data_IF_765560633515
#
_entry.id   IF_765560633515
#
_cell.length_a   1.000
_cell.length_b   1.000
_cell.length_c   1.000
_cell.angle_alpha   90.00
_cell.angle_beta   90.00
_cell.angle_gamma   90.00
#
_symmetry.space_group_name_H-M   'P 1'
#
loop_
_entity.id
_entity.type
_entity.pdbx_description
1 polymer ?
#
# COMPACT_ATOMS: atom_id res chain seq x y z
N UNK A 1 9.54 -91.52 0.76
CA UNK A 1 10.15 -89.76 1.49
C UNK A 1 10.18 -88.62 0.75
N UNK A 2 9.13 -87.91 1.15
CA UNK A 2 8.51 -86.64 0.66
C UNK A 2 9.58 -85.59 2.09
N UNK A 3 10.26 -84.44 1.36
CA UNK A 3 11.46 -83.65 2.07
C UNK A 3 9.90 -82.82 3.04
N UNK A 4 10.68 -82.13 4.16
CA UNK A 4 9.81 -81.60 4.77
C UNK A 4 9.62 -80.09 4.26
N UNK A 5 8.54 -79.35 4.46
CA UNK A 5 7.89 -78.44 3.71
C UNK A 5 8.63 -77.26 4.76
N UNK A 6 9.54 -76.53 3.83
CA UNK A 6 10.06 -75.21 4.89
C UNK A 6 9.23 -74.14 4.55
N UNK A 7 9.25 -73.81 6.17
CA UNK A 7 7.96 -72.45 6.26
C UNK A 7 8.96 -71.21 5.46
N UNK A 8 8.16 -70.45 4.81
CA UNK A 8 8.97 -69.01 4.60
C UNK A 8 9.05 -68.34 5.51
N UNK A 9 10.35 -67.37 5.91
CA UNK A 9 10.58 -66.33 6.79
C UNK A 9 9.17 -65.28 7.40
N UNK A 10 8.88 -65.22 8.38
CA UNK A 10 8.20 -64.14 8.88
C UNK A 10 8.16 -63.18 7.93
N UNK A 11 7.55 -62.05 7.43
CA UNK A 11 7.39 -61.04 6.80
C UNK A 11 8.26 -60.06 8.06
N UNK A 12 9.09 -59.60 7.05
CA UNK A 12 10.05 -58.33 8.18
C UNK A 12 9.11 -57.73 8.57
N UNK A 13 8.85 -57.06 9.45
CA UNK A 13 8.19 -55.56 9.58
C UNK A 13 8.81 -54.68 9.16
N UNK A 14 7.66 -54.30 8.11
CA UNK A 14 7.57 -52.82 7.30
C UNK A 14 8.11 -51.81 8.73
N UNK A 15 9.65 -51.31 8.77
CA UNK A 15 9.56 -50.18 9.56
C UNK A 15 8.97 -49.27 9.36
N UNK A 16 7.94 -49.01 10.93
CA UNK A 16 6.43 -48.16 10.89
C UNK A 16 7.00 -46.76 10.38
N UNK A 17 6.76 -46.20 9.54
CA UNK A 17 6.55 -44.45 8.62
C UNK A 17 7.54 -43.72 10.47
N UNK A 18 8.07 -43.41 10.19
CA UNK A 18 7.81 -42.04 11.24
C UNK A 18 6.59 -41.38 11.71
N UNK A 19 6.02 -41.80 12.93
CA UNK A 19 4.70 -40.90 13.46
C UNK A 19 5.02 -39.38 12.54
N UNK A 20 3.54 -39.34 11.94
CA UNK A 20 3.54 -37.70 11.64
C UNK A 20 3.57 -37.15 12.34
N UNK A 21 4.30 -36.42 13.11
CA UNK A 21 4.28 -35.30 14.02
C UNK A 21 3.27 -34.86 13.68
N UNK A 22 2.26 -34.07 14.81
CA UNK A 22 1.59 -33.37 14.52
C UNK A 22 1.49 -31.78 14.72
N UNK A 23 2.15 -31.51 14.27
CA UNK A 23 2.64 -30.34 13.73
C UNK A 23 1.03 -29.19 13.91
N UNK A 24 -0.02 -29.65 13.71
CA UNK A 24 -1.16 -28.82 13.54
C UNK A 24 -1.75 -28.45 15.03
N UNK A 25 -1.80 -29.71 16.24
CA UNK A 25 -2.00 -29.51 17.25
C UNK A 25 -0.83 -28.64 18.39
N UNK A 26 -0.15 -27.97 17.74
CA UNK A 26 0.82 -27.01 18.59
C UNK A 26 0.24 -26.07 19.64
N UNK A 27 0.20 -25.77 20.66
CA UNK A 27 0.14 -24.13 21.34
C UNK A 27 -0.08 -22.90 20.38
N UNK A 28 -1.07 -22.00 20.83
CA UNK A 28 -0.85 -20.67 19.50
C UNK A 28 0.11 -20.17 20.09
N UNK A 29 0.23 -19.75 21.44
CA UNK A 29 0.80 -18.77 22.50
C UNK A 29 2.70 -19.33 21.76
N UNK A 30 3.13 -20.38 21.93
CA UNK A 30 4.54 -20.63 21.19
C UNK A 30 4.60 -20.42 20.01
N UNK A 31 3.66 -20.28 18.66
CA UNK A 31 3.41 -20.59 17.50
C UNK A 31 3.45 -19.15 17.55
N UNK A 32 3.25 -18.50 18.10
CA UNK A 32 3.35 -16.61 17.68
C UNK A 32 3.95 -16.16 18.01
N UNK A 33 5.00 -16.46 19.05
CA UNK A 33 6.38 -16.06 19.64
C UNK A 33 7.64 -16.22 18.12
N UNK A 34 7.22 -17.87 17.78
CA UNK A 34 8.10 -18.61 16.76
C UNK A 34 7.92 -17.61 15.41
N UNK A 35 6.84 -17.01 15.17
CA UNK A 35 6.15 -15.86 13.95
C UNK A 35 7.02 -14.76 14.28
N UNK A 36 6.76 -14.39 15.31
CA UNK A 36 7.41 -13.16 15.72
C UNK A 36 9.08 -12.81 15.19
N UNK A 37 9.72 -14.10 15.69
CA UNK A 37 11.15 -14.34 15.29
C UNK A 37 11.44 -14.90 13.97
N UNK A 38 10.35 -15.12 12.94
CA UNK A 38 10.75 -15.22 11.81
C UNK A 38 10.69 -13.93 10.56
N UNK A 39 10.48 -12.95 11.61
CA UNK A 39 10.59 -11.37 11.40
C UNK A 39 12.08 -10.97 10.76
N UNK A 40 12.39 -10.34 9.59
CA UNK A 40 11.67 -9.87 8.93
C UNK A 40 11.88 -10.64 7.18
N UNK A 41 11.55 -12.19 7.95
CA UNK A 41 12.11 -12.45 6.45
C UNK A 41 10.94 -13.38 6.26
N UNK A 42 10.58 -12.85 4.98
CA UNK A 42 9.23 -13.65 4.36
C UNK A 42 9.57 -14.91 3.62
N UNK A 43 10.77 -15.22 3.41
CA UNK A 43 10.75 -16.47 2.35
C UNK A 43 10.13 -17.21 3.94
N UNK A 44 10.64 -17.48 5.01
CA UNK A 44 10.38 -17.99 6.32
C UNK A 44 9.11 -17.53 6.53
N UNK A 45 8.60 -16.86 6.45
CA UNK A 45 6.96 -16.73 6.70
C UNK A 45 6.30 -17.39 5.82
N UNK A 46 6.83 -17.18 4.62
CA UNK A 46 5.82 -18.15 3.40
C UNK A 46 6.01 -19.93 3.90
N UNK A 47 6.98 -20.57 4.00
CA UNK A 47 7.17 -21.77 4.73
C UNK A 47 6.44 -22.19 5.65
N UNK A 48 6.13 -20.99 6.57
CA UNK A 48 5.38 -20.90 8.19
C UNK A 48 3.83 -20.75 7.59
N UNK A 49 3.41 -20.17 6.58
CA UNK A 49 2.36 -20.41 6.13
C UNK A 49 1.79 -21.65 5.46
N UNK A 50 3.21 -22.46 4.45
CA UNK A 50 2.83 -23.69 3.82
C UNK A 50 2.98 -24.92 4.98
N UNK A 51 3.13 -25.32 6.31
CA UNK A 51 3.04 -26.23 6.96
C UNK A 51 1.84 -27.50 7.07
N UNK A 52 1.02 -26.42 7.61
CA UNK A 52 -0.41 -26.74 7.36
C UNK A 52 -1.65 -25.47 7.53
N UNK A 53 -2.68 -26.21 7.50
CA UNK A 53 -3.89 -25.15 7.47
C UNK A 53 -4.03 -24.25 9.20
N UNK A 54 -3.80 -24.65 10.22
CA UNK A 54 -3.94 -24.39 11.58
C UNK A 54 -2.60 -23.20 11.47
N UNK A 55 -1.76 -23.32 10.95
CA UNK A 55 -0.49 -22.64 11.22
C UNK A 55 -0.87 -21.21 9.89
N UNK A 56 -1.07 -21.33 8.78
CA UNK A 56 -2.16 -20.61 7.63
C UNK A 56 -3.08 -20.11 8.34
N UNK A 57 -3.59 -20.74 9.33
CA UNK A 57 -5.17 -19.70 9.95
C UNK A 57 -4.48 -18.85 10.61
N UNK A 58 -3.75 -19.16 11.97
CA UNK A 58 -2.65 -18.27 13.22
C UNK A 58 -2.51 -17.42 12.14
N UNK A 59 -1.20 -17.60 10.50
CA UNK A 59 -0.78 -16.54 10.41
C UNK A 59 -1.70 -15.77 9.98
N UNK A 60 -3.07 -15.61 9.25
CA UNK A 60 -3.87 -14.50 9.33
C UNK A 60 -4.34 -14.09 10.59
N UNK A 61 -4.51 -14.39 11.23
CA UNK A 61 -5.27 -13.69 12.36
C UNK A 61 -4.30 -12.94 13.26
N UNK A 62 -3.11 -13.00 13.38
CA UNK A 62 -2.03 -12.46 14.10
C UNK A 62 -1.75 -11.00 13.08
N UNK A 63 -1.19 -11.35 11.71
CA UNK A 63 -0.59 -10.89 10.34
C UNK A 63 -0.83 -9.57 10.87
N UNK A 64 -2.59 -9.08 11.46
CA UNK A 64 -2.59 -8.09 11.49
C UNK A 64 -1.55 -6.29 12.02
N UNK A 65 -0.99 -7.50 13.76
CA UNK A 65 -0.30 -7.05 14.25
C UNK A 65 1.41 -7.31 14.38
N UNK A 66 1.59 -8.08 13.84
CA UNK A 66 2.83 -8.73 13.75
C UNK A 66 3.51 -8.19 12.14
N UNK A 67 2.47 -8.55 11.28
CA UNK A 67 3.14 -8.23 9.96
C UNK A 67 3.21 -6.68 9.24
N UNK A 68 2.04 -5.66 9.74
CA UNK A 68 1.87 -4.73 9.28
C UNK A 68 2.31 -3.29 9.97
N UNK A 69 3.00 -3.22 11.04
CA UNK A 69 4.11 -2.41 11.36
C UNK A 69 5.73 -2.91 11.40
N UNK A 70 5.55 -3.96 10.93
CA UNK A 70 7.38 -4.69 11.51
C UNK A 70 7.72 -5.03 9.80
N UNK A 71 7.50 -4.71 8.79
CA UNK A 71 7.76 -5.06 7.45
C UNK A 71 8.23 -4.11 6.61
N UNK A 72 9.43 -3.51 5.96
CA UNK A 72 9.21 -2.47 5.05
C UNK A 72 8.58 -3.38 3.51
N UNK A 73 8.52 -1.74 2.80
CA UNK A 73 7.86 -2.52 1.62
C UNK A 73 8.32 -3.55 0.90
N UNK A 74 7.66 -3.97 0.14
CA UNK A 74 7.88 -5.35 -0.65
C UNK A 74 7.96 -4.58 -2.53
N UNK A 75 8.59 -4.37 -3.02
CA UNK A 75 9.06 -3.93 -4.53
C UNK A 75 8.68 -4.97 -5.28
N UNK A 76 7.06 -4.74 -6.29
CA UNK A 76 7.16 -5.74 -7.10
C UNK A 76 7.78 -4.49 -8.54
N UNK A 77 8.89 -5.23 -9.04
CA UNK A 77 8.83 -4.92 -10.16
C UNK A 77 8.21 -5.67 -11.42
N UNK A 78 6.73 -4.69 -12.06
CA UNK A 78 5.90 -5.36 -13.24
C UNK A 78 6.47 -5.99 -14.36
N UNK A 79 7.63 -5.23 -14.84
CA UNK A 79 8.45 -5.59 -16.26
C UNK A 79 9.14 -6.76 -15.89
N UNK A 80 10.26 -7.14 -14.80
CA UNK A 80 10.96 -8.70 -14.70
C UNK A 80 10.00 -9.49 -14.06
N UNK A 81 8.50 -9.26 -13.63
CA UNK A 81 7.53 -10.67 -12.78
C UNK A 81 8.33 -10.70 -11.70
N UNK A 82 9.09 -10.07 -10.99
CA UNK A 82 9.63 -9.84 -9.95
C UNK A 82 9.80 -9.47 -8.79
N UNK A 83 9.86 -9.98 -7.54
CA UNK A 83 9.41 -9.26 -6.24
C UNK A 83 10.78 -9.19 -5.71
N UNK A 84 11.31 -7.48 -5.44
CA UNK A 84 12.68 -7.59 -4.84
C UNK A 84 12.32 -6.59 -3.59
N UNK A 85 13.32 -6.88 -2.46
CA UNK A 85 12.54 -5.83 -0.92
C UNK A 85 13.31 -4.63 -1.13
N UNK A 86 12.91 -3.96 -0.09
CA UNK A 86 13.39 -2.70 0.14
C UNK A 86 14.77 -3.07 0.40
N UNK A 87 15.12 -3.83 1.00
CA UNK A 87 16.24 -4.36 1.67
C UNK A 87 16.71 -6.04 1.54
N UNK A 88 18.03 -6.37 1.65
CA UNK A 88 18.12 -7.51 1.42
C UNK A 88 17.77 -8.62 2.46
N UNK A 89 17.97 -8.01 3.47
CA UNK A 89 17.60 -8.87 4.76
C UNK A 89 16.33 -9.04 4.96
N UNK A 90 15.27 -8.51 4.42
CA UNK A 90 13.61 -8.18 4.15
C UNK A 90 13.32 -9.72 3.08
N UNK A 91 14.41 -9.70 1.84
CA UNK A 91 14.59 -10.85 0.82
C UNK A 91 15.86 -10.49 0.14
N UNK A 92 16.50 -11.97 0.42
CA UNK A 92 17.73 -12.02 0.18
C UNK A 92 18.39 -11.92 -1.56
N UNK A 93 17.54 -12.80 -1.88
CA UNK A 93 17.18 -12.96 -3.50
C UNK A 93 15.75 -12.43 -3.65
N UNK A 94 15.66 -12.02 -5.02
CA UNK A 94 14.41 -11.67 -5.85
C UNK A 94 13.47 -12.45 -5.88
N UNK A 95 12.22 -12.34 -5.41
CA UNK A 95 11.28 -14.06 -5.47
C UNK A 95 10.26 -13.79 -6.99
N UNK A 96 11.04 -14.82 -8.28
CA UNK A 96 10.29 -14.71 -9.43
C UNK A 96 8.73 -14.80 -8.59
N UNK A 97 8.10 -13.98 -9.55
CA UNK A 97 6.32 -13.94 -9.01
C UNK A 97 5.65 -14.44 -10.68
N UNK A 98 5.08 -15.70 -10.67
CA UNK A 98 4.47 -16.03 -11.50
C UNK A 98 2.92 -15.18 -11.66
N UNK A 99 3.08 -14.08 -12.35
CA UNK A 99 2.65 -13.26 -13.03
C UNK A 99 2.38 -13.13 -14.39
N UNK A 100 2.07 -13.76 -15.43
CA UNK A 100 1.57 -12.91 -16.56
C UNK A 100 0.58 -11.82 -16.63
N UNK A 101 1.47 -10.77 -15.56
CA UNK A 101 1.10 -9.30 -15.53
C UNK A 101 0.99 -8.73 -16.76
N UNK A 102 0.53 -9.55 -17.95
CA UNK A 102 0.12 -8.83 -19.52
C UNK A 102 -0.86 -7.13 -19.15
N UNK A 103 -0.07 -6.74 -17.99
CA UNK A 103 -0.22 -4.95 -17.41
C UNK A 103 0.97 -4.01 -18.41
N UNK A 104 1.26 -5.02 -19.14
CA UNK A 104 2.29 -4.02 -20.35
C UNK A 104 1.08 -2.89 -20.40
N UNK A 105 1.66 -1.74 -19.96
CA UNK A 105 0.72 -0.57 -20.53
C UNK A 105 -0.32 -0.39 -19.74
N UNK A 106 -0.27 -0.64 -18.66
CA UNK A 106 -1.43 -0.42 -17.46
C UNK A 106 -1.10 0.69 -16.82
N UNK A 107 -1.67 1.16 -15.59
CA UNK A 107 -1.42 2.31 -14.92
C UNK A 107 -1.90 1.83 -13.55
N UNK A 108 -1.02 2.28 -12.80
CA UNK A 108 -1.55 2.00 -10.74
C UNK A 108 -2.07 2.77 -10.83
N UNK A 109 -3.39 2.81 -9.97
CA UNK A 109 -4.08 3.97 -10.00
C UNK A 109 -3.55 4.10 -7.85
N UNK A 110 -3.89 2.97 -7.16
CA UNK A 110 -3.36 2.68 -5.92
C UNK A 110 -2.98 1.34 -5.35
N UNK A 111 -2.23 1.04 -4.41
CA UNK A 111 -2.48 -0.15 -4.00
C UNK A 111 -3.32 -0.30 -2.77
N UNK A 112 -4.71 -0.71 -2.22
CA UNK A 112 -5.32 -0.92 -1.07
C UNK A 112 -5.64 -2.33 -0.43
N UNK A 113 -6.15 -2.54 0.14
CA UNK A 113 -6.45 -3.55 0.95
C UNK A 113 -5.53 -5.01 0.77
N UNK A 114 -4.64 -5.04 0.51
CA UNK A 114 -3.83 -6.05 -0.37
C UNK A 114 -3.64 -6.35 -2.30
N UNK A 115 -4.96 -5.41 -2.59
CA UNK A 115 -4.77 -5.49 -4.07
C UNK A 115 -4.24 -4.48 -4.94
N UNK A 116 -3.62 -4.68 -6.09
CA UNK A 116 -3.24 -3.40 -6.96
C UNK A 116 -4.33 -3.03 -7.79
N UNK A 117 -5.03 -2.01 -7.82
CA UNK A 117 -5.82 -1.78 -8.50
C UNK A 117 -5.46 -0.53 -9.96
N UNK A 118 -5.33 -1.43 -11.43
CA UNK A 118 -4.86 -1.19 -12.37
C UNK A 118 -5.49 -0.84 -13.27
N UNK A 119 -5.36 0.29 -14.16
CA UNK A 119 -6.38 0.97 -15.06
C UNK A 119 -5.22 0.49 -16.54
N UNK A 120 -6.11 -0.32 -17.30
CA UNK A 120 -5.21 -0.68 -18.79
C UNK A 120 -5.31 0.97 -19.49
N UNK A 121 -3.96 1.19 -20.40
CA UNK A 121 -3.38 1.89 -21.13
C UNK A 121 -4.70 1.94 -22.48
N UNK A 122 -5.63 2.57 -23.22
CA UNK A 122 -6.04 2.40 -23.91
C UNK A 122 -7.75 2.72 -23.93
N UNK A 123 -8.57 2.64 -24.81
CA UNK A 123 -10.17 2.89 -24.71
C UNK A 123 -10.77 1.90 -23.73
N UNK A 124 -10.12 0.87 -23.12
CA UNK A 124 -10.59 0.14 -21.86
C UNK A 124 -11.18 0.69 -20.62
N UNK A 125 -12.32 0.98 -20.72
CA UNK A 125 -13.08 1.30 -19.27
C UNK A 125 -13.42 0.00 -18.26
N UNK A 126 -12.46 -0.31 -17.58
CA UNK A 126 -12.12 -1.38 -16.62
C UNK A 126 -11.09 -1.11 -15.60
N UNK A 127 -11.44 -1.15 -14.43
CA UNK A 127 -10.39 -1.43 -13.53
C UNK A 127 -9.88 -3.21 -13.44
N UNK A 128 -8.57 -3.46 -13.09
CA UNK A 128 -8.30 -4.65 -12.89
C UNK A 128 -7.83 -4.61 -11.88
N UNK A 129 -8.52 -5.57 -10.79
CA UNK A 129 -7.97 -5.68 -9.03
C UNK A 129 -6.80 -7.18 -9.07
N UNK A 130 -5.82 -7.22 -8.53
CA UNK A 130 -4.81 -7.65 -8.18
C UNK A 130 -4.51 -8.44 -7.07
N UNK A 131 -4.51 -9.31 -6.92
CA UNK A 131 -3.93 -9.52 -5.27
C UNK A 131 -2.66 -9.55 -5.22
N UNK A 132 -1.77 -8.67 -4.57
CA UNK A 132 -0.47 -8.04 -4.58
C UNK A 132 0.32 -9.16 -4.87
N UNK A 133 0.13 -10.04 -4.23
CA UNK A 133 1.11 -11.31 -3.22
C UNK A 133 0.75 -12.67 -4.27
N UNK A 134 -0.26 -13.30 -4.28
CA UNK A 134 -0.77 -14.36 -5.23
C UNK A 134 -0.81 -13.94 -6.54
N UNK A 135 -1.45 -12.79 -7.31
CA UNK A 135 -1.57 -12.65 -8.61
C UNK A 135 -2.77 -13.91 -8.73
N UNK A 136 -3.41 -14.39 -8.24
CA UNK A 136 -3.98 -15.56 -8.23
C UNK A 136 -5.51 -14.78 -8.89
N UNK A 137 -5.72 -14.00 -8.25
CA UNK A 137 -6.83 -13.45 -8.00
C UNK A 137 -7.43 -11.84 -8.70
N UNK A 138 -7.60 -12.48 -10.02
CA UNK A 138 -7.99 -11.16 -10.93
C UNK A 138 -9.42 -10.87 -11.09
N UNK A 139 -9.80 -9.77 -10.81
CA UNK A 139 -10.73 -9.64 -11.45
C UNK A 139 -11.23 -8.29 -12.04
N UNK A 140 -11.66 -8.49 -12.70
CA UNK A 140 -12.31 -7.04 -13.83
C UNK A 140 -13.69 -6.51 -13.60
N UNK A 141 -13.32 -5.29 -13.22
CA UNK A 141 -14.47 -4.22 -13.05
C UNK A 141 -14.39 -3.45 -14.27
N UNK A 142 -15.93 -3.12 -14.83
CA UNK A 142 -16.34 -2.15 -16.20
C UNK A 142 -16.96 -1.17 -15.12
N UNK A 143 -15.85 0.05 -15.48
CA UNK A 143 -16.22 1.48 -15.18
C UNK A 143 -17.61 1.65 -15.83
N UNK A 144 -18.31 2.98 -15.05
CA UNK A 144 -19.66 3.65 -15.62
C UNK A 144 -19.68 4.05 -16.90
N UNK A 145 -18.41 4.43 -17.07
CA UNK A 145 -18.74 4.77 -18.66
C UNK A 145 -17.14 4.34 -19.25
N UNK A 146 -17.39 4.30 -21.44
CA UNK A 146 -16.12 3.96 -21.94
C UNK A 146 -15.29 5.15 -21.87
N UNK A 147 -15.50 6.34 -21.56
CA UNK A 147 -14.53 7.68 -21.59
C UNK A 147 -14.21 8.11 -20.30
N UNK A 148 -14.22 6.73 -19.00
CA UNK A 148 -14.50 7.37 -17.67
C UNK A 148 -12.69 7.84 -17.05
N UNK A 149 -12.16 8.92 -17.53
CA UNK A 149 -11.06 9.08 -16.71
C UNK A 149 -10.72 9.34 -15.24
N UNK A 150 -10.47 7.88 -14.50
CA UNK A 150 -10.02 8.11 -13.23
C UNK A 150 -8.57 8.13 -13.16
N UNK A 151 -8.84 8.92 -11.85
CA UNK A 151 -6.86 9.58 -11.09
C UNK A 151 -6.60 8.08 -10.12
N UNK A 152 -7.42 8.21 -9.84
CA UNK A 152 -7.21 7.84 -7.85
C UNK A 152 -8.78 6.57 -7.86
N UNK A 153 -8.08 5.25 -7.16
CA UNK A 153 -9.24 4.18 -6.72
C UNK A 153 -8.69 3.81 -5.40
N UNK A 154 -9.78 3.11 -4.90
CA UNK A 154 -9.34 2.49 -3.11
C UNK A 154 -10.47 1.56 -2.78
N UNK A 155 -9.78 0.64 -1.99
CA UNK A 155 -11.37 -0.39 -1.62
C UNK A 155 -11.30 -0.24 -0.16
N UNK A 156 -12.49 -0.19 0.24
CA UNK A 156 -12.94 -0.28 1.28
C UNK A 156 -13.27 -1.34 1.47
N UNK A 157 -13.63 -2.16 3.52
CA UNK A 157 -14.68 -3.46 3.84
C UNK A 157 -15.63 -3.28 2.81
N UNK A 158 -16.35 -2.98 2.38
CA UNK A 158 -17.43 -2.82 1.93
C UNK A 158 -18.03 -2.34 0.25
N UNK A 159 -16.58 -1.53 -0.62
CA UNK A 159 -16.59 -0.77 -1.30
C UNK A 159 -15.22 -0.63 -2.08
N UNK A 160 -15.34 -0.65 -3.77
CA UNK A 160 -14.84 -0.08 -4.46
C UNK A 160 -15.33 1.26 -4.64
N UNK A 161 -13.75 2.57 -4.52
CA UNK A 161 -14.36 3.82 -4.56
C UNK A 161 -13.23 3.82 -6.16
N UNK A 162 -13.77 4.58 -7.01
CA UNK A 162 -13.01 5.49 -8.02
C UNK A 162 -13.20 6.86 -8.24
N UNK A 163 -12.51 7.33 -8.08
CA UNK A 163 -12.32 8.92 -8.84
C UNK A 163 -12.09 9.93 -9.71
N UNK A 164 -13.21 9.87 -10.23
CA UNK A 164 -12.96 10.88 -11.76
C UNK A 164 -12.86 12.27 -12.04
N UNK A 165 -13.16 13.14 -10.74
CA UNK A 165 -12.81 14.76 -10.97
C UNK A 165 -12.76 14.87 -9.49
N UNK A 166 -12.46 16.14 -9.45
CA UNK A 166 -12.49 17.07 -8.02
C UNK A 166 -13.76 16.96 -7.47
N UNK A 167 -15.03 16.83 -8.12
CA UNK A 167 -16.17 16.97 -7.60
C UNK A 167 -16.86 15.73 -7.28
N UNK A 168 -16.36 14.31 -7.81
CA UNK A 168 -17.38 13.49 -7.52
C UNK A 168 -16.44 12.12 -7.33
N UNK A 169 -16.82 11.02 -6.84
CA UNK A 169 -16.49 9.61 -7.38
C UNK A 169 -17.57 8.41 -6.89
N UNK A 170 -17.40 7.41 -7.68
CA UNK A 170 -18.30 6.85 -7.60
C UNK A 170 -17.90 5.32 -6.82
N UNK A 171 -18.80 4.57 -6.31
CA UNK A 171 -18.54 3.62 -5.25
C UNK A 171 -19.62 2.20 -6.11
N UNK A 172 -18.87 1.03 -5.62
CA UNK A 172 -19.69 -0.36 -6.30
C UNK A 172 -19.46 -0.89 -5.02
N UNK A 173 -20.29 -2.13 -4.62
CA UNK A 173 -19.89 -2.58 -3.71
C UNK A 173 -19.07 -3.58 -3.90
N UNK A 174 -18.44 -4.10 -2.49
CA UNK A 174 -17.27 -5.12 -3.11
C UNK A 174 -17.14 -5.83 -1.87
N UNK A 175 -17.09 -7.28 -1.68
CA UNK A 175 -16.47 -7.24 -2.77
C UNK A 175 -17.82 -8.49 -4.17
N UNK A 176 -18.47 -8.12 -4.03
CA UNK A 176 -19.47 -8.78 -5.01
C UNK A 176 -20.61 -7.18 -5.27
N UNK A 177 -20.37 -7.15 -6.05
CA UNK A 177 -20.59 -6.04 -7.43
C UNK A 177 -21.85 -6.23 -8.02
N UNK A 178 -22.30 -7.45 -7.66
CA UNK A 178 -23.50 -7.40 -8.33
C UNK A 178 -24.34 -8.75 -7.55
N UNK A 179 -24.67 -8.33 -6.25
CA UNK A 179 -25.56 -9.11 -5.57
C UNK A 179 -27.05 -9.80 -6.35
N UNK A 180 -27.20 -9.25 -6.95
CA UNK A 180 -28.52 -10.13 -8.09
C UNK A 180 -27.95 -10.84 -9.50
N UNK A 181 -27.81 -11.70 -9.72
CA UNK A 181 -27.24 -12.25 -10.83
C UNK A 181 -28.10 -12.05 -12.16
N UNK A 182 -29.04 -10.84 -12.32
CA UNK A 182 -29.87 -10.84 -13.13
C UNK A 182 -29.48 -9.68 -13.70
N UNK A 183 -29.07 -8.84 -13.26
CA UNK A 183 -28.25 -7.37 -13.91
C UNK A 183 -27.03 -7.77 -14.92
N UNK A 184 -27.10 -7.42 -15.73
CA UNK A 184 -25.47 -7.44 -16.52
C UNK A 184 -24.15 -6.76 -16.04
N UNK A 185 -24.75 -5.70 -15.54
CA UNK A 185 -23.67 -4.80 -15.61
C UNK A 185 -23.60 -3.85 -13.98
N UNK A 186 -22.72 -4.25 -13.39
CA UNK A 186 -22.07 -3.82 -12.02
C UNK A 186 -23.18 -2.31 -11.70
N UNK A 187 -24.03 -2.19 -10.62
CA UNK A 187 -24.87 -0.99 -9.78
C UNK A 187 -23.75 0.37 -9.41
N UNK A 188 -23.36 1.04 -9.95
CA UNK A 188 -22.20 2.14 -9.52
C UNK A 188 -23.24 3.45 -8.92
N UNK A 189 -22.64 3.90 -7.80
CA UNK A 189 -23.78 4.59 -7.44
C UNK A 189 -22.28 6.24 -7.60
N UNK A 190 -22.83 6.80 -7.85
CA UNK A 190 -22.63 8.40 -8.35
C UNK A 190 -22.30 9.02 -6.66
N UNK A 191 -21.83 9.97 -6.10
CA UNK A 191 -21.54 10.51 -4.57
C UNK A 191 -20.72 11.82 -5.76
N UNK A 192 -21.19 13.36 -4.68
CA UNK A 192 -20.80 14.58 -4.59
C UNK A 192 -19.49 14.49 -3.68
N UNK A 193 -18.59 15.58 -3.47
CA UNK A 193 -17.32 15.20 -3.23
C UNK A 193 -17.66 17.03 -2.39
N UNK A 194 -17.37 17.48 -1.42
CA UNK A 194 -17.78 18.96 -1.17
C UNK A 194 -17.20 19.89 -2.08
N UNK A 195 -17.62 21.15 -2.40
CA UNK A 195 -17.68 22.30 -3.36
C UNK A 195 -15.80 22.62 -3.04
N UNK A 196 -15.76 22.88 -1.38
CA UNK A 196 -14.15 23.13 -1.27
C UNK A 196 -12.79 22.24 -1.90
N UNK A 197 -13.40 20.63 -1.83
CA UNK A 197 -11.87 20.18 -1.93
C UNK A 197 -11.85 19.79 -3.14
N UNK A 198 -10.42 19.06 -3.60
CA UNK A 198 -9.54 19.22 -4.39
C UNK A 198 -9.47 18.02 -5.12
N UNK A 199 -8.74 17.21 -5.82
CA UNK A 199 -8.57 16.19 -6.78
C UNK A 199 -8.30 15.16 -5.13
N UNK A 200 -8.78 13.71 -4.81
CA UNK A 200 -8.17 13.03 -4.10
C UNK A 200 -7.17 12.42 -4.34
N UNK A 201 -5.70 12.22 -3.84
CA UNK A 201 -4.49 11.53 -3.87
C UNK A 201 -4.51 10.43 -3.57
N UNK A 202 -5.16 10.09 -2.04
CA UNK A 202 -5.37 9.16 -0.78
C UNK A 202 -6.39 8.85 -0.40
N UNK A 203 -6.57 7.47 -0.16
CA UNK A 203 -7.68 7.18 1.05
C UNK A 203 -6.72 5.79 2.10
N UNK A 204 -6.50 6.09 2.87
CA UNK A 204 -7.02 5.31 3.72
C UNK A 204 -7.81 4.79 4.93
N UNK A 205 -7.63 3.56 6.15
CA UNK A 205 -8.35 3.25 6.75
C UNK A 205 -7.44 3.47 7.98
N UNK A 206 -7.98 4.63 9.34
CA UNK A 206 -7.55 5.10 10.16
C UNK A 206 -8.58 4.16 11.77
N UNK A 207 -7.98 3.99 12.70
CA UNK A 207 -8.88 4.03 13.61
C UNK A 207 -10.99 3.26 13.65
N UNK A 208 -10.68 2.44 12.25
CA UNK A 208 -12.23 2.54 11.62
C UNK A 208 -12.49 3.05 10.59
N UNK A 209 -11.91 4.20 10.66
CA UNK A 209 -12.54 5.49 10.28
C UNK A 209 -11.55 5.50 8.26
N UNK A 210 -12.80 5.93 7.39
CA UNK A 210 -12.30 6.19 5.71
C UNK A 210 -11.91 7.31 5.54
N UNK A 211 -10.43 7.60 5.64
CA UNK A 211 -10.09 9.13 5.78
C UNK A 211 -9.33 9.22 3.81
N UNK A 212 -9.54 10.33 3.27
CA UNK A 212 -9.12 10.49 2.50
C UNK A 212 -7.98 12.09 2.14
N UNK A 213 -7.50 12.45 1.50
CA UNK A 213 -6.16 12.98 1.02
C UNK A 213 -6.44 13.69 -0.17
N UNK A 214 -6.39 15.40 -0.22
CA UNK A 214 -6.83 15.96 -1.23
C UNK A 214 -5.18 16.56 -1.58
N UNK A 215 -4.58 16.66 -3.19
CA UNK A 215 -3.54 16.52 -3.75
C UNK A 215 -3.25 18.84 -2.85
N UNK A 216 -4.48 19.16 -2.44
CA UNK A 216 -4.44 20.50 -1.46
C UNK A 216 -3.95 20.20 -0.05
N UNK A 217 -3.35 18.86 0.92
CA UNK A 217 -3.66 18.30 1.75
C UNK A 217 -4.67 18.20 2.62
N UNK A 218 -6.08 18.71 2.28
CA UNK A 218 -7.08 18.82 2.63
C UNK A 218 -7.69 17.23 3.37
N UNK A 219 -8.59 16.99 4.28
CA UNK A 219 -8.79 15.56 4.58
C UNK A 219 -10.28 15.54 4.64
N UNK A 220 -10.28 14.33 4.03
CA UNK A 220 -11.87 14.13 4.37
C UNK A 220 -11.91 12.84 4.89
N UNK A 221 -13.59 12.96 5.74
CA UNK A 221 -13.70 11.61 5.82
C UNK A 221 -15.37 10.36 5.18
N UNK A 222 -14.91 9.10 4.55
CA UNK A 222 -16.07 9.10 3.65
C UNK A 222 -16.80 8.07 4.73
N UNK A 223 -18.22 8.20 4.71
CA UNK A 223 -19.48 7.46 5.59
C UNK A 223 -20.26 6.31 4.49
N UNK A 224 -19.76 5.78 3.78
CA UNK A 224 -20.58 4.60 2.61
C UNK A 224 -21.48 3.86 3.32
N UNK A 225 -21.30 3.73 4.76
CA UNK A 225 -22.64 2.91 5.19
C UNK A 225 -23.61 3.40 6.39
N UNK A 226 -23.99 4.96 6.31
CA UNK A 226 -24.64 5.36 7.30
C UNK A 226 -26.07 5.78 6.77
N UNK A 227 -26.63 4.91 7.21
CA UNK A 227 -28.69 5.03 7.35
C UNK A 227 -29.15 5.27 5.76
N UNK A 228 -30.41 4.06 5.92
CA UNK A 228 -31.48 3.92 5.06
C UNK A 228 -32.55 5.00 4.68
N UNK A 229 -32.24 6.22 5.19
CA UNK A 229 -32.98 7.73 5.80
C UNK A 229 -31.62 8.68 5.04
N UNK A 230 -31.65 9.01 3.64
CA UNK A 230 -30.70 9.78 3.41
C UNK A 230 -30.75 11.07 3.18
N UNK A 231 -30.13 11.55 4.16
CA UNK A 231 -30.19 12.83 5.27
C UNK A 231 -28.82 12.80 5.71
N UNK A 232 -27.47 12.17 5.59
CA UNK A 232 -26.14 12.24 6.12
C UNK A 232 -25.59 12.47 4.71
N UNK A 233 -24.12 13.54 4.79
CA UNK A 233 -23.57 13.58 3.92
C UNK A 233 -22.31 12.39 3.65
N UNK A 234 -22.77 11.79 2.50
CA UNK A 234 -21.37 10.67 2.27
C UNK A 234 -20.26 10.99 2.30
N UNK A 235 -19.80 12.32 2.44
CA UNK A 235 -18.31 12.72 2.22
C UNK A 235 -18.40 14.22 2.84
N UNK A 236 -17.85 14.31 4.09
CA UNK A 236 -17.36 15.43 4.57
C UNK A 236 -15.94 15.87 4.96
N UNK A 237 -15.78 16.88 4.88
CA UNK A 237 -14.58 17.75 5.24
C UNK A 237 -13.91 17.68 6.35
N UNK A 238 -13.16 16.99 6.79
CA UNK A 238 -12.72 17.48 8.60
C UNK A 238 -12.25 18.89 8.16
N UNK A 239 -12.51 19.93 9.50
CA UNK A 239 -11.75 20.76 9.69
C UNK A 239 -10.25 20.96 9.96
N UNK A 240 -9.39 20.20 9.66
CA UNK A 240 -7.90 20.21 9.79
C UNK A 240 -7.48 21.18 9.53
N UNK A 241 -6.23 21.89 10.40
CA UNK A 241 -5.88 22.85 10.61
C UNK A 241 -4.54 23.03 10.93
N UNK A 242 -3.64 23.89 10.78
CA UNK A 242 -2.14 24.30 11.00
C UNK A 242 -0.87 23.94 9.77
N UNK A 243 -2.01 23.34 8.60
CA UNK A 243 -0.68 23.36 7.23
C UNK A 243 -1.14 24.27 6.56
N UNK A 244 0.91 24.56 6.04
CA UNK A 244 1.31 25.96 5.33
C UNK A 244 -0.06 25.98 4.38
N UNK A 245 0.09 27.08 3.35
CA UNK A 245 -0.73 26.97 2.36
C UNK A 245 -0.26 26.12 0.95
N UNK A 246 -1.32 25.98 -0.30
CA UNK A 246 -1.42 24.57 -0.85
C UNK A 246 -0.25 24.99 -1.86
N UNK A 247 0.15 26.84 -2.15
CA UNK A 247 1.14 26.67 -3.32
C UNK A 247 2.79 26.78 -2.92
N UNK A 248 2.78 26.41 -1.00
CA UNK A 248 4.48 25.96 -0.51
C UNK A 248 4.89 24.55 -1.05
N UNK A 249 4.21 23.48 -1.34
CA UNK A 249 4.45 22.01 -1.62
C UNK A 249 4.22 21.76 -2.73
N UNK A 250 4.65 20.66 -3.41
CA UNK A 250 4.46 20.29 -4.78
C UNK A 250 3.06 18.94 -4.77
N UNK A 251 2.15 19.53 -5.36
CA UNK A 251 0.78 18.93 -5.51
C UNK A 251 0.52 17.39 -5.98
N UNK A 252 1.77 17.50 -7.23
CA UNK A 252 1.45 16.57 -8.56
C UNK A 252 2.06 15.48 -8.70
N UNK A 253 3.84 16.02 -8.59
CA UNK A 253 4.58 14.90 -8.63
C UNK A 253 5.00 14.32 -7.48
N UNK A 254 5.67 14.65 -6.13
CA UNK A 254 5.87 14.06 -4.96
C UNK A 254 4.04 14.22 -4.26
N UNK A 255 3.39 15.08 -4.62
CA UNK A 255 2.31 15.18 -3.61
C UNK A 255 1.94 14.85 -2.25
N UNK A 256 0.86 15.34 -1.21
CA UNK A 256 0.54 15.14 -0.18
C UNK A 256 0.59 13.43 0.16
N UNK A 257 1.39 13.21 1.04
CA UNK A 257 1.08 11.56 2.02
C UNK A 257 0.33 11.59 2.55
N UNK A 258 -0.65 10.83 3.31
CA UNK A 258 -1.23 10.46 4.10
C UNK A 258 -0.62 9.25 4.87
N UNK A 259 -0.73 9.32 6.17
CA UNK A 259 0.05 7.92 6.20
C UNK A 259 -0.19 7.28 8.02
N UNK A 260 -0.71 6.23 8.40
CA UNK A 260 -1.22 5.84 9.77
C UNK A 260 -0.30 5.07 10.07
N UNK A 261 0.34 5.39 11.20
CA UNK A 261 1.76 5.21 12.00
C UNK A 261 1.23 4.47 13.61
N UNK A 262 0.55 3.21 13.58
CA UNK A 262 0.08 2.82 14.45
C UNK A 262 -1.45 4.19 15.21
N UNK A 263 -1.20 4.43 16.53
CA UNK A 263 -2.46 5.12 16.52
C UNK A 263 -2.01 6.81 16.39
N UNK A 264 -1.31 7.25 15.54
CA UNK A 264 -1.13 8.23 14.80
C UNK A 264 -0.78 8.45 13.11
N UNK A 265 -1.62 9.80 12.69
CA UNK A 265 -1.61 9.95 11.86
C UNK A 265 -0.89 11.04 11.51
N UNK A 266 -0.07 10.51 9.87
CA UNK A 266 0.67 11.33 9.85
C UNK A 266 0.62 11.92 8.25
N UNK A 267 1.57 12.92 8.46
CA UNK A 267 1.34 13.29 6.70
C UNK A 267 3.11 13.79 6.34
N UNK A 268 2.71 13.47 5.41
CA UNK A 268 4.38 13.74 4.28
C UNK A 268 4.59 14.95 3.53
N UNK A 269 5.14 16.05 3.59
CA UNK A 269 5.00 17.48 2.82
C UNK A 269 6.07 17.26 1.82
N UNK A 270 5.79 17.90 0.34
CA UNK A 270 7.65 17.57 0.05
C UNK A 270 7.48 19.48 -0.65
N UNK A 271 8.08 20.18 -0.01
CA UNK A 271 8.29 21.99 0.27
C UNK A 271 9.02 22.69 -0.50
N UNK A 272 8.43 23.43 -1.77
CA UNK A 272 9.27 23.84 -2.44
C UNK A 272 9.35 25.15 -1.95
N UNK A 273 10.60 25.43 -3.03
CA UNK A 273 11.57 27.09 -3.14
C UNK A 273 10.57 27.75 -3.08
N UNK A 274 10.72 28.90 -2.48
CA UNK A 274 9.81 29.82 -2.46
C UNK A 274 9.85 30.87 -3.64
N UNK A 275 8.76 31.53 -4.21
CA UNK A 275 8.81 32.30 -5.95
C UNK A 275 9.84 32.90 -5.48
N UNK A 276 10.75 33.10 -6.70
CA UNK A 276 11.56 34.53 -7.14
C UNK A 276 10.90 34.93 -8.23
N UNK A 277 10.68 36.04 -8.32
CA UNK A 277 10.22 36.85 -9.18
C UNK A 277 11.23 36.99 -10.90
N UNK A 278 12.61 35.74 -10.57
CA UNK A 278 13.17 36.06 -11.55
C UNK A 278 13.06 34.75 -12.43
N UNK A 279 12.35 33.64 -11.81
CA UNK A 279 11.82 32.45 -12.65
C UNK A 279 10.69 31.87 -13.22
N UNK A 280 10.88 31.65 -14.72
CA UNK A 280 9.49 30.75 -15.47
C UNK A 280 8.67 30.43 -14.67
N UNK A 281 7.36 30.55 -14.29
CA UNK A 281 6.53 30.02 -13.02
C UNK A 281 6.37 28.84 -13.36
N UNK A 282 7.16 27.64 -13.37
CA UNK A 282 6.72 26.30 -13.37
C UNK A 282 7.93 25.10 -13.20
N UNK A 283 9.27 25.74 -12.55
CA UNK A 283 9.91 24.61 -11.87
C UNK A 283 10.49 25.21 -10.45
N UNK A 284 10.20 24.91 -9.22
CA UNK A 284 10.42 25.01 -8.05
C UNK A 284 11.22 23.32 -7.67
N UNK A 285 12.20 23.39 -7.30
CA UNK A 285 13.15 22.36 -6.44
C UNK A 285 12.04 22.08 -5.52
N UNK A 286 12.29 20.90 -4.86
CA UNK A 286 11.92 20.22 -3.01
C UNK A 286 12.83 21.03 -2.01
N UNK A 287 12.86 21.63 -1.29
CA UNK A 287 14.13 21.99 -0.38
C UNK A 287 13.50 21.57 0.70
N UNK A 288 12.47 21.33 1.60
CA UNK A 288 11.96 20.53 2.87
C UNK A 288 10.84 19.34 2.43
N UNK A 289 11.66 18.11 3.55
CA UNK A 289 10.36 16.76 3.63
C UNK A 289 9.84 16.81 5.01
N UNK A 290 8.87 17.91 5.04
CA UNK A 290 8.42 17.99 6.46
C UNK A 290 7.26 16.69 6.39
N UNK A 291 7.29 16.45 7.86
CA UNK A 291 6.11 15.77 8.74
C UNK A 291 5.17 16.15 9.01
N UNK A 292 4.25 16.14 9.42
CA UNK A 292 3.02 16.02 10.11
C UNK A 292 2.10 15.61 10.64
N UNK A 293 2.03 15.56 12.56
CA UNK A 293 1.20 14.84 13.13
C UNK A 293 -0.18 15.36 13.18
N UNK A 294 -1.16 14.80 13.00
CA UNK A 294 -2.55 15.28 13.25
C UNK A 294 -2.84 14.99 14.70
N UNK A 295 -2.95 16.27 15.79
CA UNK A 295 -3.81 16.16 16.65
C UNK A 295 -5.25 15.97 16.55
N UNK A 296 -5.98 14.66 17.03
CA UNK A 296 -7.11 14.31 16.70
C UNK A 296 -8.31 14.95 17.77
N UNK A 297 -7.50 15.93 18.52
CA UNK A 297 -8.55 16.08 19.73
C UNK A 297 -8.69 17.92 19.38
N UNK A 298 -7.50 18.87 18.87
CA UNK A 298 -7.71 19.75 18.43
C UNK A 298 -7.71 19.78 16.87
N UNK A 299 -7.69 18.57 16.01
CA UNK A 299 -8.07 19.02 14.93
C UNK A 299 -7.30 20.00 14.11
N UNK A 300 -5.68 20.09 14.50
CA UNK A 300 -4.64 20.33 14.14
C UNK A 300 -3.31 19.86 13.81
N UNK A 301 -2.98 20.00 12.35
CA UNK A 301 -1.53 19.32 12.18
C UNK A 301 -0.45 20.03 12.63
N UNK A 302 0.74 19.76 13.11
CA UNK A 302 1.62 19.87 13.99
C UNK A 302 3.41 19.38 13.36
N UNK A 303 3.92 20.05 12.98
CA UNK A 303 5.30 19.77 12.12
C UNK A 303 5.88 18.98 13.60
N UNK A 304 6.52 17.71 12.86
CA UNK A 304 6.98 16.69 13.74
C UNK A 304 8.57 16.44 12.93
N UNK A 305 9.19 16.70 13.85
CA UNK A 305 10.71 16.60 13.52
C UNK A 305 11.36 15.28 13.99
N UNK A 306 10.20 14.35 14.28
CA UNK A 306 10.61 12.69 15.49
C UNK A 306 9.21 12.00 15.52
N UNK A 307 9.37 10.91 14.73
CA UNK A 307 8.33 9.87 14.32
C UNK A 307 8.30 8.91 15.34
N UNK A 308 9.60 8.81 15.95
CA UNK A 308 9.58 7.64 17.17
C UNK A 308 10.10 6.56 16.84
N UNK A 309 9.95 4.75 16.42
CA UNK A 309 10.37 4.21 16.45
C UNK A 309 9.83 3.76 15.09
N UNK A 310 9.01 4.90 14.04
CA UNK A 310 8.73 4.15 12.73
C UNK A 310 9.50 4.76 11.84
N UNK A 311 9.31 4.39 10.76
CA UNK A 311 10.18 5.19 9.30
C UNK A 311 8.86 5.15 8.35
N UNK A 312 8.79 6.50 7.87
CA UNK A 312 7.74 6.04 6.37
C UNK A 312 8.52 5.72 5.29
N UNK A 313 7.71 5.15 4.27
CA UNK A 313 8.04 4.70 2.94
C UNK A 313 6.76 5.39 1.95
N UNK A 314 7.48 6.50 1.02
CA UNK A 314 6.85 6.99 0.04
C UNK A 314 7.22 6.43 -1.09
N UNK A 315 6.32 6.24 -1.66
CA UNK A 315 6.53 5.81 -3.36
C UNK A 315 5.75 7.16 -4.13
N UNK A 316 6.23 7.90 -4.93
CA UNK A 316 5.67 9.37 -5.43
C UNK A 316 4.86 8.41 -6.63
N UNK A 317 5.83 7.58 -7.23
CA UNK A 317 5.20 7.25 -8.15
C UNK A 317 4.05 6.61 -8.23
N UNK A 318 3.80 5.39 -7.97
CA UNK A 318 1.99 4.60 -7.30
C UNK A 318 1.57 5.42 -6.69
N UNK A 319 1.95 6.83 -6.06
CA UNK A 319 1.03 7.78 -5.01
C UNK A 319 0.61 6.72 -3.55
N UNK A 320 1.80 5.88 -3.12
CA UNK A 320 1.46 5.02 -2.02
C UNK A 320 2.25 5.77 -0.84
N UNK A 321 2.10 5.38 0.31
CA UNK A 321 3.03 5.45 1.05
C UNK A 321 2.28 4.21 2.62
N UNK A 322 3.75 4.28 3.99
CA UNK A 322 3.55 3.48 4.57
C UNK A 322 4.05 4.28 5.67
N UNK A 323 3.91 3.57 7.16
CA UNK A 323 4.64 3.40 7.93
C UNK A 323 5.03 1.87 8.51
N UNK A 324 6.16 1.96 8.95
CA UNK A 324 7.11 0.71 9.32
C UNK A 324 7.47 1.06 10.64
N UNK A 325 7.16 0.21 11.65
CA UNK A 325 7.67 0.19 13.49
C UNK A 325 9.08 -0.69 13.38
N UNK A 326 10.23 -0.62 14.40
CA UNK A 326 10.82 -1.79 14.41
C UNK A 326 12.05 -2.03 13.07
N UNK A 327 11.84 -1.00 12.57
CA UNK A 327 12.83 -1.58 11.45
C UNK A 327 14.39 -1.90 11.14
N UNK A 328 15.13 -1.49 12.32
CA UNK A 328 16.46 -1.52 12.59
C UNK A 328 16.47 -3.38 12.43
N UNK A 329 15.86 -4.17 12.65
CA UNK A 329 15.66 -5.85 12.48
C UNK A 329 15.86 -5.57 10.68
N UNK A 330 15.77 -5.19 10.20
CA UNK A 330 15.75 -4.97 8.78
C UNK A 330 16.84 -4.51 8.19
N UNK A 331 17.45 -3.91 8.97
CA UNK A 331 19.51 -2.65 8.57
C UNK A 331 18.68 -1.73 7.88
N UNK A 332 17.76 -1.15 8.39
CA UNK A 332 17.13 0.28 8.08
C UNK A 332 16.84 1.01 9.35
N UNK A 333 16.98 2.81 9.28
CA UNK A 333 17.30 4.03 10.34
C UNK A 333 15.75 3.83 10.56
N UNK A 334 15.46 3.71 11.97
CA UNK A 334 14.60 4.65 12.92
C UNK A 334 14.02 5.72 12.77
N UNK A 335 12.64 6.20 12.43
CA UNK A 335 13.06 8.20 12.78
C UNK A 335 13.10 8.73 11.17
N UNK A 336 13.11 8.09 10.33
CA UNK A 336 13.32 8.53 8.61
C UNK A 336 12.19 8.35 7.77
N UNK A 337 12.15 9.39 6.50
CA UNK A 337 11.57 9.67 5.08
C UNK A 337 11.95 8.70 4.54
N UNK A 338 11.76 7.27 4.15
CA UNK A 338 11.89 7.06 2.44
C UNK A 338 11.70 7.22 1.63
N UNK A 339 12.51 7.87 0.54
CA UNK A 339 11.49 8.40 -0.40
C UNK A 339 11.76 7.81 -2.01
N UNK A 340 11.25 7.31 -2.62
CA UNK A 340 11.62 6.83 -4.28
C UNK A 340 10.72 7.93 -5.40
N UNK A 341 11.44 7.90 -6.03
CA UNK A 341 10.89 8.51 -7.42
C UNK A 341 11.28 7.46 -8.76
N UNK A 342 10.54 7.82 -9.99
CA UNK A 342 11.08 7.29 -11.35
C UNK A 342 12.32 7.23 -11.25
N UNK A 343 12.99 6.16 -11.77
CA UNK A 343 14.79 6.16 -12.32
C UNK A 343 15.18 6.69 -10.80
N UNK A 344 15.18 7.20 -9.70
CA UNK A 344 15.72 7.27 -8.55
C UNK A 344 15.59 5.84 -7.31
N UNK A 345 16.77 5.38 -6.92
CA UNK A 345 16.81 4.55 -5.76
C UNK A 345 16.26 5.41 -4.58
N UNK A 346 16.04 4.63 -3.67
CA UNK A 346 15.47 4.64 -2.34
C UNK A 346 16.78 5.73 -1.82
N UNK A 347 16.26 7.19 -0.86
CA UNK A 347 16.85 8.24 -0.20
C UNK A 347 15.91 7.89 1.01
N UNK A 348 16.95 8.43 2.22
CA UNK A 348 16.05 8.75 3.34
C UNK A 348 16.67 10.09 3.64
N UNK A 349 15.73 10.64 4.60
CA UNK A 349 15.65 11.96 4.94
C UNK A 349 15.18 12.27 6.68
N UNK A 350 15.79 12.46 7.35
CA UNK A 350 15.21 13.02 8.41
C UNK A 350 13.68 13.69 8.51
N UNK A 351 12.85 13.70 9.50
CA UNK A 351 11.84 14.56 8.91
C UNK A 351 11.93 15.73 9.62
N UNK A 352 11.67 16.94 8.68
CA UNK A 352 12.10 18.03 8.87
C UNK A 352 13.17 18.26 7.97
N UNK A 353 13.90 17.17 6.90
CA UNK A 353 14.70 17.25 6.11
C UNK A 353 15.19 18.75 5.66
N UNK A 354 15.93 19.55 5.23
CA UNK A 354 16.16 20.63 4.51
C UNK A 354 17.42 20.62 3.70
N UNK A 355 16.94 21.20 2.38
CA UNK A 355 18.49 20.93 1.19
C UNK A 355 19.35 22.13 1.55
N UNK A 356 20.54 22.10 1.80
CA UNK A 356 21.64 23.13 2.06
C UNK A 356 21.88 23.56 0.40
N UNK A 357 22.40 24.57 0.77
CA UNK A 357 22.24 25.86 -0.36
C UNK A 357 23.72 25.65 -1.73
N UNK A 358 24.55 24.81 -1.02
CA UNK A 358 25.53 24.31 -1.78
C UNK A 358 25.21 22.99 -2.57
N UNK A 359 24.49 22.33 -2.27
CA UNK A 359 24.45 20.53 -2.58
C UNK A 359 23.40 20.50 -3.55
N UNK A 360 23.84 21.01 -4.56
CA UNK A 360 23.68 20.59 -6.18
C UNK A 360 23.25 19.29 -6.31
N UNK A 361 23.63 18.28 -5.60
CA UNK A 361 23.74 16.88 -5.64
C UNK A 361 22.42 16.13 -5.48
N UNK A 362 21.18 17.04 -4.95
CA UNK A 362 20.02 15.98 -4.90
C UNK A 362 19.24 15.77 -5.97
N UNK A 363 19.59 14.68 -6.74
CA UNK A 363 19.41 14.59 -8.15
C UNK A 363 17.84 13.61 -7.66
N UNK A 364 17.35 13.80 -7.18
CA UNK A 364 16.11 13.16 -6.48
C UNK A 364 14.75 14.20 -6.34
N UNK A 365 15.32 15.55 -6.42
CA UNK A 365 14.68 16.53 -6.07
C UNK A 365 15.05 17.60 -7.38
N UNK A 366 15.76 17.56 -8.13
CA UNK A 366 16.15 17.82 -9.21
C UNK A 366 14.99 18.06 -10.36
N UNK A 367 15.64 19.20 -11.30
CA UNK A 367 14.72 19.44 -11.89
C UNK A 367 14.25 18.48 -12.98
N UNK A 368 15.29 18.24 -13.58
CA UNK A 368 15.78 16.97 -14.14
C UNK A 368 15.01 15.60 -14.27
N UNK A 369 15.31 15.53 -12.73
CA UNK A 369 14.59 14.02 -12.62
C UNK A 369 12.83 14.34 -12.44
N UNK A 370 12.66 15.34 -11.97
CA UNK A 370 10.74 15.59 -12.29
C UNK A 370 10.39 16.09 -13.75
N UNK A 371 11.27 16.42 -14.41
CA UNK A 371 10.59 16.58 -16.30
C UNK A 371 11.33 15.63 -17.36
N UNK A 372 12.39 14.91 -17.39
CA UNK A 372 12.97 14.03 -18.09
C UNK A 372 12.22 12.79 -17.97
N UNK A 373 11.73 12.53 -17.20
CA UNK A 373 11.48 10.68 -16.90
C UNK A 373 9.67 10.20 -17.15
N UNK A 374 9.89 9.88 -18.31
CA UNK A 374 8.89 9.02 -18.85
C UNK A 374 8.00 8.61 -17.87
N UNK A 375 7.10 8.35 -18.17
CA UNK A 375 5.83 7.37 -17.18
C UNK A 375 6.37 5.80 -17.51
N UNK A 376 7.52 5.82 -16.66
CA UNK A 376 7.91 4.35 -16.03
C UNK A 376 6.81 3.72 -16.05
N UNK A 377 6.33 2.48 -15.83
CA UNK A 377 5.69 1.69 -15.29
C UNK A 377 6.57 1.69 -13.73
N UNK A 378 6.26 2.19 -12.64
CA UNK A 378 7.09 2.20 -11.51
C UNK A 378 6.95 0.78 -10.92
N UNK A 379 7.68 0.52 -10.82
CA UNK A 379 7.67 -0.87 -9.86
C UNK A 379 6.53 -0.70 -8.69
N UNK A 380 5.69 -1.41 -8.92
CA UNK A 380 4.70 -1.46 -8.03
C UNK A 380 5.03 -1.89 -6.72
N UNK A 381 4.35 -1.04 -6.07
CA UNK A 381 5.12 -1.62 -4.16
C UNK A 381 3.92 -1.52 -3.54
N UNK A 382 4.15 -2.86 -3.36
CA UNK A 382 3.22 -3.60 -2.36
C UNK A 382 3.82 -4.10 -0.58
N UNK A 383 3.30 -2.95 -0.26
CA UNK A 383 3.30 -2.78 1.35
C UNK A 383 2.79 -4.44 1.68
N UNK A 384 3.81 -4.10 3.20
CA UNK A 384 2.70 -5.66 3.85
C UNK A 384 1.72 -5.10 4.81
N UNK A 385 1.11 -4.11 4.53
CA UNK A 385 -0.45 -3.69 4.64
C UNK A 385 -1.22 -4.13 4.17
N UNK A 386 -0.92 -4.79 2.91
CA UNK A 386 -1.29 -5.40 1.50
C UNK A 386 -1.59 -7.26 1.70
N UNK A 387 -0.84 -7.00 3.06
CA UNK A 387 -1.22 -8.51 4.17
C UNK A 387 -2.77 -9.17 4.16
N UNK A 388 -3.08 -8.23 4.80
CA UNK A 388 -4.50 -7.80 5.46
C UNK A 388 -5.55 -7.25 5.34
#
# INVERSE_FOLDING_TARGET
>A
MKPPEARPPAAAAVPAMPEFRDWGGLPELPLSEVLRRLLPCLRSIYAFAAVCRPWRLLLRACAADLLRPGLPPLLLNPRSSVVSAFYKLVLAQPLAYRTDLRAEGAVLLSASRGHLLLRPRGPSARIIIIDAFTGAERREITLPSPRFACHHAALSPTHLLVFHSKHAFFSLPFPNPNPNPSSSSPHWTKHTLPRSASFVTGVLEFRGRFLGLTDRAQLLEFRLCTSPQGQGQTVQMLPAAGLPDATTFDRWHFGPRLVAAGDRLLLVLFMLEPKSPSLFQNTRGVTKVAVYGLDMTQMRWEEVENIGAYSLFVDCASKSAAACIGVRSCGVEENRVYVVAPGCPWRSFPPGWEASLDNANNELFSRRAMMDRHPWPSNIWVYPQLFF
#
